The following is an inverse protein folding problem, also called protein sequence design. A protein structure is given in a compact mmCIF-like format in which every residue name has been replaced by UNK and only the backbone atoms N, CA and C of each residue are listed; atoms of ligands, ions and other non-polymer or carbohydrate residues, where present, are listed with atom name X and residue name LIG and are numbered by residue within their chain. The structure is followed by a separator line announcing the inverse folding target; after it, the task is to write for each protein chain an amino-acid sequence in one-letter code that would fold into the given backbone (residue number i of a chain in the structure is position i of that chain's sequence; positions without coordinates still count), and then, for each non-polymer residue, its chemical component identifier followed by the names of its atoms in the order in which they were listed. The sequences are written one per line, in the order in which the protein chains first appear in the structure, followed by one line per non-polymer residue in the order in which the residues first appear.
data_IF_329033217226
#
_entry.id   IF_329033217226
#
_cell.length_a   1.000
_cell.length_b   1.000
_cell.length_c   1.000
_cell.angle_alpha   90.00
_cell.angle_beta   90.00
_cell.angle_gamma   90.00
#
_symmetry.space_group_name_H-M   'P 1'
#
loop_
_entity.id
_entity.type
_entity.pdbx_description
1 polymer ?
#
# COMPACT_ATOMS: atom_id res chain seq x y z
N UNK A 10 -7.14 -10.74 -9.09
CA UNK A 10 -7.17 -9.33 -8.58
C UNK A 10 -6.45 -8.36 -9.53
N UNK A 11 -6.93 -7.15 -9.62
CA UNK A 11 -6.29 -6.14 -10.51
C UNK A 11 -5.64 -5.05 -9.66
N UNK A 12 -4.48 -4.61 -10.06
CA UNK A 12 -3.74 -3.57 -9.29
C UNK A 12 -3.55 -2.30 -10.12
N UNK A 13 -3.50 -1.16 -9.47
CA UNK A 13 -3.28 0.12 -10.19
C UNK A 13 -2.46 1.05 -9.29
N UNK A 14 -2.35 2.30 -9.65
CA UNK A 14 -1.58 3.24 -8.78
C UNK A 14 -2.26 4.61 -8.76
N UNK A 15 -2.17 5.32 -7.66
CA UNK A 15 -2.80 6.67 -7.60
C UNK A 15 -1.75 7.74 -7.22
N UNK A 16 -1.86 8.92 -7.79
CA UNK A 16 -0.89 9.99 -7.50
C UNK A 16 -1.14 10.66 -6.14
N UNK A 17 -2.24 10.39 -5.50
CA UNK A 17 -2.51 11.05 -4.17
C UNK A 17 -1.57 10.53 -3.08
N UNK A 18 -1.29 9.25 -3.06
CA UNK A 18 -0.40 8.70 -1.99
C UNK A 18 1.06 9.11 -2.21
N UNK A 19 1.29 10.40 -2.05
CA UNK A 19 2.65 10.98 -2.15
C UNK A 19 3.13 11.31 -0.73
N UNK A 20 4.39 11.65 -0.60
CA UNK A 20 4.97 11.90 0.75
C UNK A 20 4.24 12.98 1.54
N UNK A 21 3.72 14.02 0.91
CA UNK A 21 3.08 15.09 1.72
C UNK A 21 1.57 14.84 1.92
N UNK A 22 1.10 13.66 1.61
CA UNK A 22 -0.35 13.35 1.79
C UNK A 22 -0.67 13.19 3.27
N UNK A 23 -1.61 13.96 3.75
CA UNK A 23 -2.00 13.85 5.19
C UNK A 23 -2.72 12.53 5.45
N UNK A 24 -2.41 11.88 6.53
CA UNK A 24 -3.06 10.57 6.86
C UNK A 24 -4.52 10.76 7.25
N UNK A 25 -4.96 11.95 7.56
CA UNK A 25 -6.38 12.16 7.97
C UNK A 25 -7.33 11.94 6.79
N UNK A 26 -6.81 11.92 5.58
CA UNK A 26 -7.70 11.73 4.39
C UNK A 26 -7.92 10.25 4.06
N UNK A 27 -7.27 9.34 4.76
CA UNK A 27 -7.47 7.89 4.43
C UNK A 27 -8.38 7.22 5.47
N UNK A 28 -8.80 6.01 5.19
CA UNK A 28 -9.71 5.28 6.14
C UNK A 28 -9.02 5.10 7.50
N UNK A 29 -7.74 4.81 7.51
CA UNK A 29 -7.03 4.61 8.81
C UNK A 29 -6.71 5.97 9.45
N UNK A 30 -7.73 6.68 9.89
CA UNK A 30 -7.50 8.01 10.53
C UNK A 30 -7.77 7.93 12.04
N UNK A 31 -6.73 8.03 12.82
CA UNK A 31 -6.87 7.98 14.30
C UNK A 31 -7.67 6.74 14.73
N UNK A 32 -8.52 6.85 15.73
CA UNK A 32 -9.28 5.66 16.19
C UNK A 32 -8.28 4.65 16.78
N UNK A 33 -8.63 3.40 16.79
CA UNK A 33 -7.68 2.36 17.34
C UNK A 33 -6.58 2.03 16.32
N UNK A 34 -6.92 1.90 15.06
CA UNK A 34 -5.89 1.53 14.03
C UNK A 34 -5.24 2.78 13.42
N UNK A 35 -5.59 3.96 13.87
CA UNK A 35 -4.99 5.20 13.29
C UNK A 35 -3.46 5.16 13.35
N UNK A 36 -2.83 5.47 12.26
CA UNK A 36 -1.35 5.50 12.21
C UNK A 36 -0.84 6.94 12.42
N UNK A 37 -1.72 7.90 12.37
CA UNK A 37 -1.31 9.32 12.56
C UNK A 37 -0.68 9.53 13.94
N UNK A 38 -1.15 8.82 14.93
CA UNK A 38 -0.61 9.00 16.32
C UNK A 38 0.93 8.95 16.34
N UNK A 39 1.51 7.78 16.19
CA UNK A 39 3.00 7.69 16.19
C UNK A 39 3.57 8.31 14.92
N UNK A 40 2.92 8.08 13.82
CA UNK A 40 3.39 8.63 12.52
C UNK A 40 2.30 9.53 11.93
N UNK A 41 2.34 10.81 12.26
CA UNK A 41 1.30 11.75 11.76
C UNK A 41 1.44 12.03 10.25
N UNK A 42 2.47 11.52 9.61
CA UNK A 42 2.64 11.78 8.15
C UNK A 42 3.02 10.49 7.43
N UNK A 43 2.61 10.36 6.18
CA UNK A 43 2.92 9.12 5.40
C UNK A 43 4.40 9.09 5.03
N UNK A 44 5.13 8.11 5.50
CA UNK A 44 6.58 8.01 5.15
C UNK A 44 7.36 7.32 6.28
N UNK A 45 6.76 6.40 6.98
CA UNK A 45 7.50 5.69 8.07
C UNK A 45 6.82 4.35 8.37
N UNK A 46 5.51 4.33 8.50
CA UNK A 46 4.81 3.03 8.78
C UNK A 46 5.08 2.07 7.59
N UNK A 47 4.68 2.47 6.40
CA UNK A 47 4.96 1.64 5.20
C UNK A 47 6.43 1.81 4.80
N UNK A 48 6.98 2.95 5.10
CA UNK A 48 8.39 3.24 4.74
C UNK A 48 8.40 4.59 4.00
N UNK A 49 7.71 4.62 2.86
CA UNK A 49 7.56 5.87 2.03
C UNK A 49 7.04 5.49 0.62
N UNK A 50 7.78 4.65 -0.11
CA UNK A 50 7.35 4.26 -1.47
C UNK A 50 6.70 2.88 -1.46
N UNK A 51 6.26 2.41 -0.32
CA UNK A 51 5.63 1.06 -0.25
C UNK A 51 4.27 1.18 0.43
N UNK A 52 3.52 2.18 0.08
CA UNK A 52 2.17 2.39 0.70
C UNK A 52 1.11 2.45 -0.41
N UNK A 53 -0.03 1.85 -0.15
CA UNK A 53 -1.12 1.84 -1.16
C UNK A 53 -2.42 1.39 -0.50
N UNK A 54 -3.51 1.54 -1.19
CA UNK A 54 -4.82 1.10 -0.63
C UNK A 54 -4.95 -0.41 -0.82
N UNK A 55 -5.77 -1.04 -0.02
CA UNK A 55 -5.96 -2.52 -0.15
C UNK A 55 -7.42 -2.88 0.19
N UNK A 56 -7.95 -3.87 -0.49
CA UNK A 56 -9.38 -4.31 -0.30
C UNK A 56 -9.73 -4.82 1.10
N UNK A 57 -8.77 -4.98 2.00
CA UNK A 57 -9.12 -5.51 3.35
C UNK A 57 -9.29 -4.40 4.41
N UNK A 58 -9.57 -3.20 3.97
CA UNK A 58 -9.79 -2.08 4.94
C UNK A 58 -11.28 -1.70 4.92
N UNK A 59 -11.90 -1.61 6.08
CA UNK A 59 -13.36 -1.30 6.14
C UNK A 59 -13.63 0.21 6.10
N UNK A 60 -12.96 1.00 6.89
CA UNK A 60 -13.25 2.45 6.85
C UNK A 60 -12.38 3.23 7.85
N UNK A 61 -13.01 4.08 8.62
CA UNK A 61 -12.27 4.94 9.60
C UNK A 61 -11.39 4.13 10.55
N UNK A 62 -11.68 2.86 10.77
CA UNK A 62 -10.84 2.06 11.70
C UNK A 62 -10.77 0.59 11.25
N UNK A 63 -10.23 0.35 10.09
CA UNK A 63 -10.16 -1.05 9.58
C UNK A 63 -9.38 -1.96 10.55
N UNK A 64 -9.83 -3.19 10.70
CA UNK A 64 -9.15 -4.14 11.61
C UNK A 64 -7.87 -4.69 10.96
N UNK A 65 -7.79 -4.64 9.66
CA UNK A 65 -6.58 -5.18 8.95
C UNK A 65 -5.61 -4.05 8.61
N UNK A 66 -5.78 -2.88 9.18
CA UNK A 66 -4.84 -1.76 8.86
C UNK A 66 -3.46 -2.07 9.44
N UNK A 67 -2.42 -1.72 8.71
CA UNK A 67 -1.03 -1.98 9.21
C UNK A 67 -0.64 -3.45 8.98
N UNK A 68 -0.97 -3.99 7.83
CA UNK A 68 -0.62 -5.41 7.53
C UNK A 68 0.28 -5.48 6.30
N UNK A 69 1.37 -6.19 6.43
CA UNK A 69 2.36 -6.31 5.32
C UNK A 69 1.93 -7.34 4.27
N UNK A 70 2.15 -7.05 3.01
CA UNK A 70 1.79 -8.01 1.92
C UNK A 70 2.80 -7.92 0.78
N UNK A 71 3.01 -9.00 0.08
CA UNK A 71 3.96 -8.99 -1.07
C UNK A 71 3.16 -9.10 -2.38
N UNK A 72 3.46 -8.28 -3.34
CA UNK A 72 2.69 -8.35 -4.63
C UNK A 72 3.61 -8.88 -5.74
N UNK A 73 3.15 -9.89 -6.45
CA UNK A 73 3.99 -10.51 -7.53
C UNK A 73 3.32 -10.40 -8.90
N UNK A 74 4.11 -10.18 -9.93
CA UNK A 74 3.52 -10.07 -11.31
C UNK A 74 4.11 -11.16 -12.23
N UNK A 75 3.45 -11.40 -13.35
CA UNK A 75 3.91 -12.45 -14.31
C UNK A 75 5.29 -12.17 -14.89
N UNK A 76 5.72 -10.93 -14.91
CA UNK A 76 7.08 -10.61 -15.45
C UNK A 76 8.16 -11.22 -14.56
N UNK A 77 7.95 -11.16 -13.28
CA UNK A 77 8.95 -11.74 -12.33
C UNK A 77 9.52 -10.64 -11.44
N UNK A 78 8.68 -9.99 -10.69
CA UNK A 78 9.15 -8.91 -9.77
C UNK A 78 8.11 -8.67 -8.68
N UNK A 79 8.52 -8.26 -7.51
CA UNK A 79 7.52 -8.02 -6.43
C UNK A 79 7.98 -6.93 -5.45
N UNK A 80 7.03 -6.34 -4.78
CA UNK A 80 7.32 -5.28 -3.78
C UNK A 80 6.44 -5.50 -2.55
N UNK A 81 6.73 -4.86 -1.44
CA UNK A 81 5.87 -5.08 -0.24
C UNK A 81 4.99 -3.86 0.01
N UNK A 82 3.70 -4.07 0.14
CA UNK A 82 2.78 -2.93 0.38
C UNK A 82 2.12 -3.07 1.75
N UNK A 83 2.13 -2.03 2.55
CA UNK A 83 1.50 -2.10 3.89
C UNK A 83 0.12 -1.44 3.81
N UNK A 84 -0.87 -2.08 4.38
CA UNK A 84 -2.26 -1.54 4.32
C UNK A 84 -2.32 -0.11 4.85
N UNK A 85 -3.21 0.69 4.32
CA UNK A 85 -3.38 2.10 4.78
C UNK A 85 -4.78 2.63 4.36
N UNK A 86 -5.26 2.28 3.20
CA UNK A 86 -6.60 2.75 2.72
C UNK A 86 -7.39 1.55 2.16
N UNK A 87 -8.66 1.74 1.89
CA UNK A 87 -9.48 0.61 1.35
C UNK A 87 -9.59 0.70 -0.18
N UNK A 88 -9.92 -0.39 -0.82
CA UNK A 88 -10.04 -0.38 -2.31
C UNK A 88 -11.37 -1.01 -2.73
N UNK A 89 -11.97 -0.46 -3.75
CA UNK A 89 -13.27 -1.01 -4.25
C UNK A 89 -13.10 -2.45 -4.72
N UNK A 90 -12.01 -2.75 -5.37
CA UNK A 90 -11.78 -4.14 -5.88
C UNK A 90 -10.38 -4.25 -6.50
N UNK A 91 -9.36 -4.24 -5.69
CA UNK A 91 -7.98 -4.37 -6.23
C UNK A 91 -6.98 -3.63 -5.34
N UNK A 92 -5.72 -3.84 -5.56
CA UNK A 92 -4.66 -3.17 -4.75
C UNK A 92 -4.12 -1.95 -5.50
N UNK A 93 -4.09 -0.80 -4.85
CA UNK A 93 -3.57 0.42 -5.53
C UNK A 93 -2.37 0.97 -4.74
N UNK A 94 -1.28 1.27 -5.41
CA UNK A 94 -0.08 1.79 -4.66
C UNK A 94 0.48 3.04 -5.32
N UNK A 95 1.46 3.66 -4.69
CA UNK A 95 2.06 4.89 -5.29
C UNK A 95 2.57 4.61 -6.72
N UNK A 96 2.60 5.62 -7.54
CA UNK A 96 3.08 5.43 -8.93
C UNK A 96 4.55 5.05 -8.93
N UNK A 97 5.30 5.44 -7.92
CA UNK A 97 6.75 5.05 -7.89
C UNK A 97 6.85 3.55 -7.61
N UNK A 98 6.02 3.02 -6.74
CA UNK A 98 6.06 1.56 -6.46
C UNK A 98 5.57 0.82 -7.69
N UNK A 99 4.55 1.33 -8.32
CA UNK A 99 4.01 0.66 -9.56
C UNK A 99 5.09 0.59 -10.64
N UNK A 100 5.73 1.70 -10.93
CA UNK A 100 6.77 1.72 -12.01
C UNK A 100 7.91 0.74 -11.68
N UNK A 101 8.27 0.67 -10.43
CA UNK A 101 9.37 -0.25 -10.03
C UNK A 101 8.94 -1.71 -10.15
N UNK A 102 7.71 -2.01 -9.78
CA UNK A 102 7.24 -3.42 -9.85
C UNK A 102 7.05 -3.88 -11.30
N UNK A 103 6.47 -3.06 -12.14
CA UNK A 103 6.24 -3.48 -13.57
C UNK A 103 7.36 -2.99 -14.47
N UNK A 104 7.87 -1.83 -14.22
CA UNK A 104 8.96 -1.27 -15.06
C UNK A 104 8.53 0.09 -15.61
N UNK A 105 7.25 0.28 -15.80
CA UNK A 105 6.75 1.58 -16.33
C UNK A 105 5.28 1.79 -15.93
N UNK A 106 4.77 2.97 -16.12
CA UNK A 106 3.34 3.24 -15.75
C UNK A 106 2.42 3.10 -16.98
N UNK A 107 2.95 2.63 -18.07
CA UNK A 107 2.11 2.47 -19.31
C UNK A 107 1.10 1.34 -19.13
N UNK A 108 1.44 0.35 -18.33
CA UNK A 108 0.50 -0.79 -18.12
C UNK A 108 -0.82 -0.31 -17.53
N UNK A 109 -0.78 0.63 -16.61
CA UNK A 109 -2.03 1.15 -16.00
C UNK A 109 -2.52 0.16 -14.94
N UNK A 110 -3.24 -0.86 -15.36
CA UNK A 110 -3.76 -1.86 -14.37
C UNK A 110 -3.43 -3.27 -14.84
N UNK A 111 -2.91 -4.10 -13.96
CA UNK A 111 -2.56 -5.49 -14.35
C UNK A 111 -3.36 -6.50 -13.52
N UNK A 112 -4.14 -7.31 -14.17
CA UNK A 112 -4.98 -8.32 -13.45
C UNK A 112 -4.19 -9.58 -13.12
N UNK A 113 -4.79 -10.49 -12.40
CA UNK A 113 -4.12 -11.78 -12.02
C UNK A 113 -2.84 -11.54 -11.21
N UNK A 114 -2.87 -10.61 -10.30
CA UNK A 114 -1.66 -10.35 -9.46
C UNK A 114 -1.67 -11.22 -8.22
N UNK A 115 -0.61 -11.95 -7.97
CA UNK A 115 -0.60 -12.83 -6.76
C UNK A 115 -0.15 -12.03 -5.54
N UNK A 116 -0.80 -12.25 -4.43
CA UNK A 116 -0.47 -11.52 -3.18
C UNK A 116 -0.39 -12.47 -1.99
N UNK A 117 0.55 -12.26 -1.11
CA UNK A 117 0.70 -13.14 0.09
C UNK A 117 1.12 -12.31 1.30
N UNK A 118 0.65 -12.66 2.47
CA UNK A 118 1.01 -11.90 3.70
C UNK A 118 2.33 -12.38 4.28
N UNK A 119 3.14 -11.46 4.77
CA UNK A 119 4.45 -11.86 5.37
C UNK A 119 4.67 -11.09 6.68
N UNK A 120 5.76 -11.38 7.36
CA UNK A 120 6.04 -10.67 8.65
C UNK A 120 6.20 -9.17 8.42
N UNK A 121 5.85 -8.37 9.40
CA UNK A 121 5.98 -6.88 9.25
C UNK A 121 7.43 -6.47 9.00
N UNK A 122 8.36 -7.11 9.67
CA UNK A 122 9.81 -6.75 9.50
C UNK A 122 10.19 -6.72 8.02
N UNK A 123 9.68 -7.64 7.25
CA UNK A 123 10.01 -7.69 5.78
C UNK A 123 9.56 -6.42 5.08
N UNK A 124 8.41 -5.89 5.42
CA UNK A 124 7.93 -4.63 4.75
C UNK A 124 8.91 -3.49 5.04
N UNK A 125 9.29 -3.33 6.28
CA UNK A 125 10.23 -2.22 6.63
C UNK A 125 11.62 -2.48 6.04
N UNK A 126 12.08 -3.71 6.06
CA UNK A 126 13.43 -4.03 5.50
C UNK A 126 13.44 -3.79 3.99
N UNK A 127 12.38 -4.15 3.31
CA UNK A 127 12.32 -3.97 1.83
C UNK A 127 12.22 -2.48 1.48
N UNK A 128 11.32 -1.78 2.12
CA UNK A 128 11.16 -0.32 1.82
C UNK A 128 12.46 0.44 2.12
N UNK A 129 13.12 0.10 3.20
CA UNK A 129 14.40 0.79 3.55
C UNK A 129 15.60 0.03 2.98
#
# INVERSE_FOLDING_TARGET
EEGVSLEKRVSISYDPIYAADLSMGSVACSNGDHGLMAQYPTLGEVPGFPNVGGIPDIAGWDSPSCGTCWKVTIPNGNSIFIRGVDSGRGGFNVNPTAFTKLVGSTEAGRVDNVNYVQVDLSNCINGAN
#
